data_IF_745678681200
#
_entry.id   IF_745678681200
#
_cell.length_a   1.000
_cell.length_b   1.000
_cell.length_c   1.000
_cell.angle_alpha   90.00
_cell.angle_beta   90.00
_cell.angle_gamma   90.00
#
_symmetry.space_group_name_H-M   'P 1'
#
loop_
_entity.id
_entity.type
_entity.pdbx_description
1 polymer ?
#
# COMPACT_ATOMS: atom_id res chain seq x y z
N UNK A 1 8.48 -43.67 2.77
CA UNK A 1 7.52 -43.02 3.04
C UNK A 1 7.69 -41.33 2.55
N UNK A 2 7.71 -41.78 1.28
CA UNK A 2 8.08 -40.37 0.49
C UNK A 2 6.33 -39.90 -0.46
N UNK A 3 5.80 -41.25 -0.65
CA UNK A 3 4.70 -41.27 -1.43
C UNK A 3 2.76 -40.76 -0.83
N UNK A 4 3.20 -40.73 0.73
CA UNK A 4 2.03 -40.04 1.56
C UNK A 4 2.00 -38.68 1.65
N UNK A 5 3.59 -38.14 1.37
CA UNK A 5 3.71 -36.64 1.81
C UNK A 5 2.90 -35.82 0.37
N UNK A 6 3.46 -36.20 -1.50
CA UNK A 6 3.13 -35.51 -2.46
C UNK A 6 1.76 -35.50 -2.76
N UNK A 7 0.47 -36.85 -1.94
CA UNK A 7 -0.91 -36.94 -2.03
C UNK A 7 -1.57 -35.53 -1.68
N UNK A 8 -0.93 -35.26 -0.39
CA UNK A 8 -1.68 -33.80 0.10
C UNK A 8 -1.44 -32.81 -0.11
N UNK A 9 -0.42 -32.25 -0.82
CA UNK A 9 -0.14 -31.02 -1.34
C UNK A 9 -0.50 -30.52 -2.68
N UNK A 10 -0.37 -31.27 -3.52
CA UNK A 10 -1.32 -31.32 -5.24
C UNK A 10 -2.51 -31.20 -5.64
N UNK A 11 -3.34 -30.27 -5.02
CA UNK A 11 -4.64 -30.18 -5.16
C UNK A 11 -4.35 -29.60 -6.53
N UNK A 12 -5.00 -30.81 -7.70
CA UNK A 12 -5.86 -30.09 -8.89
C UNK A 12 -5.00 -29.59 -9.86
N UNK A 13 -3.91 -30.02 -10.79
CA UNK A 13 -3.85 -29.48 -12.11
C UNK A 13 -4.53 -30.36 -12.81
N UNK A 14 -5.46 -29.49 -13.61
CA UNK A 14 -7.14 -30.04 -14.53
C UNK A 14 -7.68 -28.76 -14.92
N UNK A 15 -7.14 -28.99 -16.06
CA UNK A 15 -8.25 -28.09 -17.13
C UNK A 15 -8.99 -29.28 -17.70
N UNK A 16 -10.16 -29.48 -17.23
CA UNK A 16 -11.20 -30.61 -17.63
C UNK A 16 -12.47 -30.16 -17.15
N UNK A 17 -13.96 -29.85 -17.57
CA UNK A 17 -14.95 -29.99 -16.78
C UNK A 17 -15.42 -30.84 -15.44
N UNK A 18 -16.07 -29.94 -15.06
CA UNK A 18 -16.96 -30.35 -13.57
C UNK A 18 -16.24 -30.32 -12.30
N UNK A 19 -15.46 -29.22 -11.81
CA UNK A 19 -15.69 -28.81 -10.53
C UNK A 19 -17.22 -28.12 -9.98
N UNK A 20 -17.91 -29.52 -9.11
CA UNK A 20 -19.46 -29.17 -8.84
C UNK A 20 -18.56 -27.77 -7.32
N UNK A 21 -18.65 -26.89 -7.75
CA UNK A 21 -18.31 -25.68 -6.83
C UNK A 21 -19.15 -26.10 -5.37
N UNK A 22 -18.62 -26.21 -3.83
CA UNK A 22 -19.47 -26.82 -3.03
C UNK A 22 -19.64 -25.91 -2.23
N UNK A 23 -19.95 -25.08 -2.22
CA UNK A 23 -20.66 -23.87 -1.63
C UNK A 23 -20.77 -22.29 -2.51
N UNK A 24 -21.74 -21.64 -3.19
CA UNK A 24 -21.79 -20.56 -3.52
C UNK A 24 -21.92 -19.15 -2.25
N UNK A 25 -20.78 -18.83 -2.32
CA UNK A 25 -20.64 -17.87 -0.91
C UNK A 25 -21.46 -16.45 -1.91
N UNK A 26 -22.56 -16.35 -1.61
CA UNK A 26 -23.69 -14.89 -1.87
C UNK A 26 -23.12 -13.83 -1.01
N UNK A 27 -21.31 -13.66 -2.09
CA UNK A 27 -21.20 -11.94 -1.54
C UNK A 27 -22.24 -11.40 -2.27
N UNK A 28 -23.32 -11.22 -1.27
CA UNK A 28 -24.35 -10.25 -1.53
C UNK A 28 -23.98 -9.14 -2.32
N UNK A 29 -24.28 -8.78 -3.67
CA UNK A 29 -24.15 -8.02 -4.63
C UNK A 29 -25.40 -7.43 -4.37
N UNK A 30 -24.66 -6.23 -3.02
CA UNK A 30 -25.41 -5.25 -3.13
C UNK A 30 -25.68 -3.88 -3.75
N UNK A 31 -26.54 -4.33 -4.70
CA UNK A 31 -26.63 -3.11 -6.07
C UNK A 31 -25.63 -2.14 -5.70
N UNK A 32 -24.95 -2.08 -7.45
CA UNK A 32 -24.54 -1.02 -7.87
C UNK A 32 -25.29 0.15 -7.38
N UNK A 33 -25.04 1.06 -6.41
CA UNK A 33 -25.50 2.29 -5.80
C UNK A 33 -24.69 2.91 -6.83
N UNK A 34 -25.29 3.62 -8.24
CA UNK A 34 -24.34 4.55 -8.75
C UNK A 34 -24.89 5.64 -7.72
N UNK A 35 -23.15 5.84 -6.91
CA UNK A 35 -22.75 7.02 -6.32
C UNK A 35 -23.07 7.96 -7.42
N UNK A 36 -23.77 9.15 -7.12
CA UNK A 36 -23.44 10.32 -8.31
C UNK A 36 -22.17 10.34 -8.28
N UNK A 37 -20.99 10.56 -9.08
CA UNK A 37 -19.92 10.82 -9.31
C UNK A 37 -19.62 12.31 -9.22
N UNK A 38 -19.51 11.83 -7.37
CA UNK A 38 -19.05 13.16 -6.66
C UNK A 38 -17.96 14.20 -7.45
N UNK A 39 -17.91 15.40 -8.14
CA UNK A 39 -17.08 16.18 -8.64
C UNK A 39 -15.92 15.90 -8.16
N UNK A 40 -14.98 15.07 -8.51
CA UNK A 40 -13.65 14.73 -7.50
C UNK A 40 -12.83 16.53 -7.72
N UNK A 41 -12.69 16.60 -5.89
CA UNK A 41 -12.19 17.68 -5.66
C UNK A 41 -10.73 17.36 -5.77
N UNK A 42 -9.83 19.03 -6.33
CA UNK A 42 -8.57 19.04 -6.90
C UNK A 42 -7.70 18.32 -5.78
N UNK A 43 -6.84 17.43 -5.64
CA UNK A 43 -5.55 17.35 -4.93
C UNK A 43 -4.96 18.93 -4.33
N UNK A 44 -4.86 19.66 -4.95
CA UNK A 44 -4.31 20.81 -3.74
C UNK A 44 -4.89 21.43 -3.00
N UNK A 45 -6.71 21.41 -3.10
CA UNK A 45 -7.74 21.88 -2.56
C UNK A 45 -7.58 21.10 -1.20
N UNK A 46 -7.73 19.71 -1.35
CA UNK A 46 -7.59 18.79 -0.04
C UNK A 46 -6.55 18.66 0.86
N UNK A 47 -5.69 18.80 0.28
CA UNK A 47 -4.12 19.37 1.22
C UNK A 47 -4.42 20.48 1.29
N UNK A 48 -5.07 21.53 0.81
CA UNK A 48 -5.03 22.74 1.52
C UNK A 48 -6.20 22.88 3.03
N UNK A 49 -7.28 21.64 2.81
CA UNK A 49 -7.98 21.69 3.79
C UNK A 49 -8.10 20.45 4.93
N UNK A 50 -6.71 20.08 4.54
CA UNK A 50 -6.28 18.85 5.74
C UNK A 50 -6.01 19.33 7.13
N UNK A 51 -6.59 18.46 7.53
CA UNK A 51 -6.31 18.56 9.44
C UNK A 51 -5.08 18.09 10.37
N UNK A 52 -3.95 18.77 10.21
CA UNK A 52 -2.91 17.56 11.07
C UNK A 52 -2.96 16.98 12.22
N UNK A 53 -3.92 17.56 13.43
CA UNK A 53 -4.85 16.57 14.58
C UNK A 53 -5.19 15.37 14.08
N UNK A 54 -5.61 15.28 12.74
CA UNK A 54 -6.48 13.98 11.88
C UNK A 54 -5.51 12.92 11.92
N UNK A 55 -4.05 14.05 11.15
CA UNK A 55 -2.77 13.06 10.49
C UNK A 55 -1.97 12.42 11.23
N UNK A 56 -2.15 12.97 12.56
CA UNK A 56 -1.73 12.64 14.01
C UNK A 56 -1.98 11.36 14.49
N UNK A 57 -3.41 11.05 14.28
CA UNK A 57 -3.65 10.11 14.78
C UNK A 57 -3.75 8.92 13.40
N UNK A 58 -3.75 9.20 12.24
CA UNK A 58 -3.59 8.41 11.19
C UNK A 58 -1.87 7.61 11.16
N UNK A 59 -1.42 8.65 11.34
CA UNK A 59 0.41 8.56 11.26
C UNK A 59 0.95 7.14 12.69
N UNK A 60 0.05 6.69 13.75
CA UNK A 60 0.08 5.55 14.55
C UNK A 60 0.03 4.87 13.76
N UNK A 61 -0.73 4.49 12.60
CA UNK A 61 -0.31 3.54 11.68
C UNK A 61 1.06 3.08 10.74
N UNK A 62 2.02 4.24 10.73
CA UNK A 62 3.14 4.61 10.04
C UNK A 62 4.11 4.48 11.30
N UNK A 63 3.46 4.58 12.81
CA UNK A 63 4.68 4.58 13.68
C UNK A 63 5.71 3.54 14.34
N UNK A 64 4.77 2.49 13.78
CA UNK A 64 5.49 0.96 13.96
C UNK A 64 6.60 1.02 13.28
N UNK A 65 6.87 1.35 12.17
CA UNK A 65 8.47 1.24 11.59
C UNK A 65 8.75 2.81 11.08
N UNK A 66 8.06 3.82 10.99
CA UNK A 66 8.65 5.14 10.85
C UNK A 66 8.77 5.66 12.20
N UNK A 67 9.59 7.14 12.10
CA UNK A 67 9.86 7.37 12.99
C UNK A 67 10.19 9.11 12.48
N UNK A 68 9.72 10.36 13.29
CA UNK A 68 9.65 11.62 12.87
C UNK A 68 10.48 12.21 14.29
N UNK A 69 11.84 11.72 14.81
CA UNK A 69 12.62 11.98 15.48
C UNK A 69 13.71 12.38 14.83
N UNK A 70 14.19 11.88 13.82
CA UNK A 70 15.15 11.76 12.72
C UNK A 70 15.87 10.49 13.19
N UNK A 71 15.79 9.55 14.08
CA UNK A 71 15.90 8.50 13.67
C UNK A 71 15.56 7.25 13.17
N UNK A 72 16.44 6.32 12.28
CA UNK A 72 15.27 5.37 11.56
C UNK A 72 15.24 3.68 12.37
N UNK A 73 14.42 3.16 12.15
CA UNK A 73 13.74 2.20 12.71
C UNK A 73 13.68 0.87 11.43
N UNK A 74 12.70 0.18 11.20
CA UNK A 74 12.25 -1.04 10.28
C UNK A 74 12.15 0.20 8.72
N UNK A 75 11.80 1.64 8.91
CA UNK A 75 12.01 2.43 7.83
C UNK A 75 12.18 3.27 8.24
N UNK A 76 12.99 3.94 7.03
CA UNK A 76 13.66 5.73 7.28
C UNK A 76 12.51 6.03 8.04
N UNK A 77 13.20 7.52 8.82
CA UNK A 77 12.39 8.49 9.34
C UNK A 77 11.59 9.39 8.29
N UNK A 78 10.78 9.93 9.04
CA UNK A 78 9.57 10.85 8.12
C UNK A 78 9.47 12.10 8.51
N UNK A 79 10.51 12.50 9.41
CA UNK A 79 10.33 14.27 9.55
C UNK A 79 11.15 14.74 7.78
N UNK A 80 10.51 15.57 7.71
CA UNK A 80 11.25 16.44 6.37
C UNK A 80 10.90 15.33 5.61
N UNK A 81 9.99 14.62 5.11
CA UNK A 81 9.94 13.97 4.09
C UNK A 81 9.07 14.33 2.87
N UNK A 82 8.27 15.52 2.93
CA UNK A 82 7.79 16.42 1.96
C UNK A 82 8.76 16.84 1.26
N UNK A 83 8.84 17.07 -0.12
CA UNK A 83 9.80 17.35 -1.25
C UNK A 83 11.27 16.81 -0.87
N UNK A 84 11.62 15.73 0.24
CA UNK A 84 12.98 15.26 0.23
C UNK A 84 13.09 14.71 -1.29
N UNK A 85 14.09 14.15 -1.60
CA UNK A 85 14.70 13.54 -2.30
C UNK A 85 14.29 11.91 -2.59
N UNK A 86 13.97 11.06 -2.68
CA UNK A 86 13.33 9.60 -2.92
C UNK A 86 14.80 8.52 -2.94
N UNK A 87 14.86 7.88 -1.68
CA UNK A 87 15.76 6.91 -1.40
C UNK A 87 17.52 7.56 -0.86
N UNK A 88 17.13 8.81 0.01
CA UNK A 88 18.03 9.90 0.22
C UNK A 88 18.33 9.57 1.63
N UNK A 89 17.65 9.31 2.56
CA UNK A 89 18.03 8.95 4.04
C UNK A 89 19.35 8.24 4.37
N UNK A 90 20.55 8.77 4.59
CA UNK A 90 22.07 8.59 4.50
C UNK A 90 21.93 7.42 5.75
N UNK A 91 22.50 5.75 5.36
CA UNK A 91 22.80 4.71 6.25
C UNK A 91 21.39 4.04 6.15
N UNK A 92 20.54 4.06 5.61
CA UNK A 92 18.98 3.49 5.23
C UNK A 92 19.41 2.24 3.82
N UNK A 93 19.17 1.33 4.36
CA UNK A 93 19.51 0.20 3.16
C UNK A 93 18.14 0.15 2.49
N UNK A 94 17.91 1.34 1.41
CA UNK A 94 16.77 0.75 0.74
C UNK A 94 16.61 -0.31 -0.14
N UNK A 95 15.54 -0.70 -0.79
CA UNK A 95 15.56 -1.53 -1.44
C UNK A 95 15.73 -1.26 -3.06
N UNK A 96 16.68 -2.41 -4.25
CA UNK A 96 16.81 -2.05 -5.34
C UNK A 96 15.61 -1.04 -6.67
N UNK A 97 14.58 -1.39 -5.88
CA UNK A 97 13.02 -0.79 -6.58
C UNK A 97 12.99 0.36 -5.81
N UNK A 98 13.24 0.76 -5.02
CA UNK A 98 13.16 2.03 -4.55
C UNK A 98 14.11 2.90 -4.77
N UNK A 99 15.19 2.61 -4.73
CA UNK A 99 16.29 3.43 -5.41
C UNK A 99 15.98 3.75 -7.12
N UNK A 100 15.80 2.93 -8.05
CA UNK A 100 15.09 2.45 -8.70
C UNK A 100 13.72 3.97 -9.34
N UNK A 101 13.30 3.70 -8.37
CA UNK A 101 11.47 4.76 -8.70
C UNK A 101 12.38 6.37 -8.43
N UNK A 102 13.49 6.18 -7.78
CA UNK A 102 13.80 7.99 -7.44
C UNK A 102 14.15 8.36 -8.95
N UNK A 103 14.70 7.72 -9.96
CA UNK A 103 14.42 7.64 -11.80
C UNK A 103 13.62 8.41 -12.06
N UNK A 104 12.71 8.26 -11.86
CA UNK A 104 11.15 8.09 -12.42
C UNK A 104 10.37 9.52 -11.35
N UNK A 105 10.10 9.42 -10.19
CA UNK A 105 10.08 10.42 -9.58
C UNK A 105 10.91 10.65 -7.81
N UNK A 106 11.62 11.42 -8.24
CA UNK A 106 13.05 12.16 -7.90
C UNK A 106 12.64 12.68 -6.67
N UNK A 107 11.54 12.98 -6.57
CA UNK A 107 11.29 13.50 -5.06
C UNK A 107 9.81 13.36 -4.53
N UNK A 108 9.79 13.20 -3.22
CA UNK A 108 8.40 12.74 -2.39
C UNK A 108 7.78 13.76 -2.44
N UNK A 109 6.96 14.79 -3.58
CA UNK A 109 5.88 15.63 -3.65
C UNK A 109 4.73 15.19 -2.62
N UNK A 110 3.56 16.16 -2.16
CA UNK A 110 2.74 16.00 -2.08
C UNK A 110 1.58 14.78 -3.01
N UNK A 111 1.59 15.32 -4.28
CA UNK A 111 1.31 14.10 -5.02
C UNK A 111 1.64 12.88 -4.71
N UNK A 112 2.84 12.33 -4.64
CA UNK A 112 3.07 10.96 -4.94
C UNK A 112 3.38 10.68 -3.46
N UNK A 113 3.10 11.11 -2.57
CA UNK A 113 2.69 10.58 -1.20
C UNK A 113 1.44 10.54 -0.86
N UNK A 114 0.41 11.29 -1.84
CA UNK A 114 -1.39 11.01 -1.54
C UNK A 114 -1.40 10.05 -2.47
N UNK A 115 -0.90 9.68 -3.79
CA UNK A 115 -1.46 8.95 -4.55
C UNK A 115 -1.51 7.33 -4.14
#
# INVERSE_FOLDING_TARGET
GSWAASGLYTFGEGHGEDVTQAYVIDTGASAAVEEPAAEAVPFPELVAAADAAAGQKVFAKCAACHKVDGSDATGPHLNGVVDRAVASVGGFAYSDAMVAHAAEAPTWTLEELGA
#
